data_IF_766829444059
#
_entry.id   IF_766829444059
#
_cell.length_a   1.000
_cell.length_b   1.000
_cell.length_c   1.000
_cell.angle_alpha   90.00
_cell.angle_beta   90.00
_cell.angle_gamma   90.00
#
_symmetry.space_group_name_H-M   'P 1'
#
loop_
_entity.id
_entity.type
_entity.pdbx_description
1 polymer ?
#
# COMPACT_ATOMS: atom_id res chain seq x y z
N UNK A 1 10.70 -9.88 0.83
CA UNK A 1 10.80 -9.36 2.27
C UNK A 1 10.05 -9.98 3.52
N UNK A 2 11.22 -9.62 5.02
CA UNK A 2 10.47 -10.50 6.14
C UNK A 2 10.70 -9.89 7.02
N UNK A 3 9.83 -9.11 7.38
CA UNK A 3 10.08 -8.59 8.33
C UNK A 3 10.00 -8.82 9.76
N UNK A 4 10.57 -8.40 10.83
CA UNK A 4 10.68 -9.30 12.50
C UNK A 4 9.00 -8.80 13.10
N UNK A 5 8.22 -8.57 12.31
CA UNK A 5 7.11 -8.70 12.98
C UNK A 5 6.01 -9.87 12.94
N UNK A 6 5.42 -10.11 13.98
CA UNK A 6 4.15 -11.32 13.62
C UNK A 6 3.21 -10.61 12.54
N UNK A 7 2.32 -11.87 12.24
CA UNK A 7 0.76 -11.53 11.75
C UNK A 7 0.05 -10.73 12.34
N UNK A 8 -0.49 -9.59 12.06
CA UNK A 8 -1.50 -8.75 12.47
C UNK A 8 -1.02 -7.99 13.32
N UNK A 9 0.15 -7.42 13.47
CA UNK A 9 1.09 -6.41 14.23
C UNK A 9 0.21 -5.12 14.26
N UNK A 10 0.01 -4.72 13.29
CA UNK A 10 -0.69 -3.39 13.46
C UNK A 10 -1.92 -3.20 12.70
N UNK A 11 -1.97 -1.89 13.31
CA UNK A 11 -3.90 -1.21 13.05
C UNK A 11 -3.97 -0.75 12.00
N UNK A 12 -2.67 -0.10 11.90
CA UNK A 12 -2.45 1.52 11.06
C UNK A 12 -1.14 1.13 10.05
N UNK A 13 -1.31 1.16 8.50
CA UNK A 13 0.18 1.28 7.69
C UNK A 13 0.42 2.16 7.01
N UNK A 14 1.02 3.19 6.72
CA UNK A 14 1.25 4.17 5.87
C UNK A 14 2.28 3.54 5.07
N UNK A 15 1.84 3.99 3.65
CA UNK A 15 2.94 3.58 2.59
C UNK A 15 2.56 5.37 1.54
N UNK A 16 4.08 6.03 1.32
CA UNK A 16 3.68 7.19 0.21
C UNK A 16 5.19 7.09 -0.55
N UNK A 17 4.80 7.12 -1.39
CA UNK A 17 5.62 6.91 -2.93
C UNK A 17 6.26 5.10 -2.85
N UNK A 18 7.02 4.50 -1.88
CA UNK A 18 7.64 3.90 -1.61
C UNK A 18 7.34 2.27 -2.48
N UNK A 19 6.21 1.52 -1.92
CA UNK A 19 5.30 0.78 -2.65
C UNK A 19 5.95 1.04 -4.20
N UNK A 20 5.70 2.09 -4.68
CA UNK A 20 6.13 2.21 -6.38
C UNK A 20 7.14 1.95 -6.91
N UNK A 21 8.81 1.94 -5.90
CA UNK A 21 9.86 2.18 -6.75
C UNK A 21 10.95 1.14 -5.78
N UNK A 22 9.91 0.27 -5.12
CA UNK A 22 10.46 -0.80 -4.51
C UNK A 22 10.44 -1.87 -5.77
N UNK A 23 11.83 -2.53 -5.41
CA UNK A 23 12.12 -4.19 -6.61
C UNK A 23 11.18 -5.08 -6.81
N UNK A 24 10.48 -5.28 -5.71
CA UNK A 24 9.43 -6.01 -5.92
C UNK A 24 7.83 -5.81 -5.00
N UNK A 25 7.09 -5.12 -5.49
CA UNK A 25 6.12 -4.43 -5.33
C UNK A 25 5.24 -5.63 -4.77
N UNK A 26 5.06 -6.19 -5.03
CA UNK A 26 4.28 -7.70 -4.76
C UNK A 26 4.63 -8.22 -3.63
N UNK A 27 6.08 -8.34 -2.68
CA UNK A 27 6.22 -9.09 -2.09
C UNK A 27 5.93 -7.88 -0.70
N UNK A 28 6.56 -6.50 -1.23
CA UNK A 28 6.02 -5.44 -0.10
C UNK A 28 4.50 -5.22 0.50
N UNK A 29 3.14 -5.47 -0.79
CA UNK A 29 1.92 -5.88 -0.62
C UNK A 29 1.31 -7.14 0.16
N UNK A 30 1.81 -8.51 0.00
CA UNK A 30 1.77 -9.70 0.52
C UNK A 30 2.16 -9.24 2.07
N UNK A 31 3.32 -8.47 2.52
CA UNK A 31 4.15 -8.08 3.81
C UNK A 31 3.45 -7.50 4.67
N UNK A 32 2.62 -6.17 3.57
CA UNK A 32 1.64 -5.14 4.55
C UNK A 32 0.50 -5.76 4.87
N UNK A 33 -0.37 -7.12 4.10
CA UNK A 33 -1.22 -7.60 4.20
C UNK A 33 -1.19 -8.87 5.40
N UNK A 34 0.00 -9.03 5.61
CA UNK A 34 0.62 -9.91 6.58
C UNK A 34 0.63 -9.31 8.13
N UNK A 35 0.90 -8.24 8.02
CA UNK A 35 1.30 -7.62 9.19
C UNK A 35 0.32 -6.31 9.89
N UNK A 36 -0.53 -6.35 8.58
CA UNK A 36 -2.10 -5.99 8.96
C UNK A 36 -2.69 -6.23 9.96
N UNK A 37 -3.39 -5.84 10.94
CA UNK A 37 -4.74 -6.62 11.78
C UNK A 37 -5.59 -6.89 10.90
N UNK A 38 -6.63 -7.90 11.35
CA UNK A 38 -8.10 -7.86 10.41
C UNK A 38 -8.84 -6.90 11.04
N UNK A 39 -9.67 -5.71 10.14
CA UNK A 39 -10.20 -4.90 9.76
C UNK A 39 -8.81 -3.73 9.94
N UNK A 40 -7.62 -3.77 9.99
CA UNK A 40 -6.71 -2.87 9.92
C UNK A 40 -6.34 -2.13 8.83
N UNK A 41 -6.42 -0.14 8.81
CA UNK A 41 -6.20 -0.18 7.78
C UNK A 41 -4.99 0.03 6.56
N UNK A 42 -4.81 0.20 5.34
CA UNK A 42 -3.52 0.84 4.62
C UNK A 42 -4.08 1.65 3.87
N UNK A 43 -3.11 2.67 4.28
CA UNK A 43 -2.69 4.12 3.65
C UNK A 43 -2.10 4.18 2.69
N UNK A 44 -2.47 4.91 1.38
CA UNK A 44 -1.16 4.97 0.60
C UNK A 44 -1.95 6.23 -0.31
N UNK A 45 -0.78 6.56 -1.18
CA UNK A 45 -0.78 7.77 -2.10
C UNK A 45 -1.80 7.62 -3.14
N UNK A 46 -3.23 8.35 -3.63
CA UNK A 46 -3.57 8.00 -4.87
C UNK A 46 -2.24 8.37 -5.95
N UNK A 47 -2.98 7.84 -7.86
CA UNK A 47 -1.60 8.35 -8.52
C UNK A 47 -1.81 9.83 -8.57
N UNK A 48 -2.83 10.78 -8.56
CA UNK A 48 -2.62 12.18 -8.00
C UNK A 48 -1.13 12.61 -7.75
N UNK A 49 -1.51 12.12 -6.52
CA UNK A 49 -0.39 13.22 -5.33
C UNK A 49 1.18 12.42 -6.13
N UNK A 50 0.94 11.47 -6.67
CA UNK A 50 2.59 10.88 -6.83
C UNK A 50 2.87 11.93 -8.22
N UNK A 51 2.21 11.82 -9.06
CA UNK A 51 2.15 12.82 -10.07
C UNK A 51 2.52 14.13 -10.01
N UNK A 52 1.95 15.13 -9.05
CA UNK A 52 2.33 16.22 -8.46
C UNK A 52 3.50 16.18 -7.95
N UNK A 53 3.80 15.19 -7.01
CA UNK A 53 5.62 15.01 -6.24
C UNK A 53 6.54 14.63 -6.80
N UNK A 54 6.34 14.02 -8.10
CA UNK A 54 7.58 13.40 -9.22
C UNK A 54 6.81 13.48 -10.26
N UNK A 55 6.96 14.84 -11.36
CA UNK A 55 5.74 15.28 -12.32
C UNK A 55 6.99 14.58 -13.72
N UNK A 56 8.12 14.53 -13.47
CA UNK A 56 9.26 13.98 -14.71
C UNK A 56 9.36 12.61 -14.26
N UNK A 57 9.45 12.04 -13.43
CA UNK A 57 9.55 10.21 -13.02
C UNK A 57 8.77 9.68 -12.47
N UNK A 58 7.06 9.77 -13.06
CA UNK A 58 5.87 9.45 -12.47
C UNK A 58 5.66 8.16 -13.32
N UNK A 59 6.38 7.03 -13.58
CA UNK A 59 6.16 5.79 -13.93
C UNK A 59 4.79 5.40 -13.57
N UNK A 60 3.70 5.31 -14.55
CA UNK A 60 2.69 4.39 -14.60
C UNK A 60 2.27 3.30 -14.39
N UNK A 61 3.53 3.35 -13.18
CA UNK A 61 3.29 1.43 -12.62
C UNK A 61 2.10 1.60 -10.97
N UNK A 62 0.96 1.17 -11.49
CA UNK A 62 -0.18 0.74 -10.40
C UNK A 62 1.12 -0.42 -9.29
N UNK A 63 0.16 -0.31 -8.29
CA UNK A 63 0.37 -1.38 -7.19
C UNK A 63 -0.52 -2.82 -7.91
N UNK A 64 0.54 -3.75 -8.02
CA UNK A 64 -0.05 -5.36 -8.20
C UNK A 64 -1.06 -5.58 -6.86
N UNK A 65 -2.22 -5.30 -6.66
CA UNK A 65 -3.05 -5.66 -5.82
C UNK A 65 -3.63 -6.84 -6.00
N UNK A 66 -3.58 -7.71 -6.79
CA UNK A 66 -3.63 -8.78 -7.04
C UNK A 66 -2.39 -9.83 -5.63
N UNK A 67 -1.53 -9.28 -5.28
CA UNK A 67 -0.71 -9.98 -4.24
C UNK A 67 -1.17 -9.45 -2.98
N UNK A 68 -2.18 -8.80 -2.55
CA UNK A 68 -2.87 -8.63 -1.28
C UNK A 68 -4.35 -8.69 -1.52
N UNK A 69 -5.03 -9.51 -1.37
CA UNK A 69 -6.84 -10.46 -1.88
C UNK A 69 -7.21 -9.75 -0.50
N UNK A 70 -6.51 -9.73 0.24
CA UNK A 70 -7.65 -9.19 1.18
C UNK A 70 -7.62 -7.56 1.58
N UNK A 71 -7.18 -7.02 1.17
CA UNK A 71 -6.89 -5.68 1.29
C UNK A 71 -8.00 -5.17 0.42
N UNK A 72 -8.98 -5.08 0.66
CA UNK A 72 -10.17 -4.62 -0.16
C UNK A 72 -11.36 -3.56 0.30
N UNK A 73 -11.83 -2.78 -0.46
CA UNK A 73 -12.83 -1.67 -0.82
C UNK A 73 -11.52 -0.33 -0.82
N UNK A 74 -12.34 0.71 -0.95
CA UNK A 74 -11.22 1.50 -1.28
C UNK A 74 -12.00 2.87 -0.58
N UNK A 75 -11.31 3.73 -0.17
CA UNK A 75 -11.62 5.02 0.57
C UNK A 75 -10.35 5.97 -0.30
N UNK A 76 -10.95 7.04 -1.32
CA UNK A 76 -10.51 8.05 -1.42
C UNK A 76 -10.74 9.20 -1.04
N UNK A 77 -9.36 9.95 -0.57
CA UNK A 77 -9.67 11.76 0.12
C UNK A 77 -8.65 11.89 -0.61
N UNK A 78 -8.71 12.69 -2.18
CA UNK A 78 -7.79 13.11 -3.00
C UNK A 78 -6.16 12.65 -3.02
N UNK A 79 -5.38 13.17 -2.14
CA UNK A 79 -3.88 13.06 -2.81
C UNK A 79 -3.53 11.50 -1.52
N UNK A 80 -5.04 10.65 -1.26
CA UNK A 80 -4.66 9.68 -0.29
C UNK A 80 -5.67 8.74 -0.15
N UNK A 81 -5.67 7.83 -0.17
CA UNK A 81 -6.33 6.32 -0.05
C UNK A 81 -6.51 5.30 0.60
N UNK A 82 -7.32 4.19 1.12
CA UNK A 82 -7.29 3.99 1.85
C UNK A 82 -7.74 2.64 1.39
N UNK A 83 -7.28 1.36 1.86
CA UNK A 83 -7.64 -0.05 2.04
C UNK A 83 -7.49 -0.46 3.37
N UNK A 84 -9.00 -1.78 3.64
CA UNK A 84 -8.69 -2.14 4.72
C UNK A 84 -9.17 -3.80 4.80
N UNK A 85 -8.15 -4.69 5.85
CA UNK A 85 -7.52 -6.00 5.39
C UNK A 85 -9.16 -6.30 6.06
N UNK A 86 -9.47 -7.76 5.60
CA UNK A 86 -10.79 -8.26 5.42
C UNK A 86 -10.23 -9.60 6.22
#
# INVERSE_FOLDING_TARGET
MNMPFPDESFDVIFDFGTCYYTTHPEQALREIERVLKTDGLFVHETPIAQFISHPIRSSHRSLPWHAALRLCGERNFLLWASKRKQ
#
